data_IF_559041129843
#
_entry.id   IF_559041129843
#
_cell.length_a   1.000
_cell.length_b   1.000
_cell.length_c   1.000
_cell.angle_alpha   90.00
_cell.angle_beta   90.00
_cell.angle_gamma   90.00
#
_symmetry.space_group_name_H-M   'P 1'
#
loop_
_entity.id
_entity.type
_entity.pdbx_description
1 polymer ?
#
# COMPACT_ATOMS: atom_id res chain seq x y z
N UNK A 1 2.16 -22.28 -22.62
CA UNK A 1 0.91 -21.72 -21.70
C UNK A 1 1.12 -22.49 -20.01
N UNK A 2 0.98 -23.63 -19.95
CA UNK A 2 0.94 -23.90 -18.54
C UNK A 2 1.82 -23.39 -17.31
N UNK A 3 3.20 -23.33 -17.89
CA UNK A 3 4.13 -22.59 -17.30
C UNK A 3 4.12 -21.51 -17.15
N UNK A 4 3.16 -20.68 -18.08
CA UNK A 4 3.19 -18.86 -18.15
C UNK A 4 1.92 -18.80 -17.02
N UNK A 5 0.62 -19.65 -17.13
CA UNK A 5 -0.03 -19.44 -15.85
C UNK A 5 0.39 -19.67 -14.97
N UNK A 6 0.85 -20.80 -14.42
CA UNK A 6 1.41 -21.51 -13.22
C UNK A 6 2.43 -19.99 -12.68
N UNK A 7 3.71 -19.43 -13.36
CA UNK A 7 4.13 -18.03 -13.01
C UNK A 7 3.91 -16.72 -12.66
N UNK A 8 2.56 -16.64 -13.53
CA UNK A 8 1.81 -15.57 -13.33
C UNK A 8 1.17 -15.39 -12.33
N UNK A 9 0.29 -16.93 -12.20
CA UNK A 9 -0.47 -17.30 -10.97
C UNK A 9 0.17 -16.84 -9.63
N UNK A 10 1.37 -17.34 -9.54
CA UNK A 10 2.83 -17.44 -8.33
C UNK A 10 2.79 -15.65 -8.17
N UNK A 11 3.33 -15.05 -9.45
CA UNK A 11 3.33 -13.32 -8.61
C UNK A 11 2.63 -12.75 -8.39
N UNK A 12 0.86 -13.01 -8.74
CA UNK A 12 0.22 -12.35 -8.62
C UNK A 12 -0.63 -12.34 -7.26
N UNK A 13 -0.06 -14.09 -6.81
CA UNK A 13 -0.72 -14.35 -5.38
C UNK A 13 0.60 -13.39 -4.37
N UNK A 14 2.02 -13.64 -4.84
CA UNK A 14 2.94 -13.11 -4.02
C UNK A 14 2.59 -11.16 -3.44
N UNK A 15 2.58 -10.69 -4.83
CA UNK A 15 1.84 -9.41 -4.31
C UNK A 15 0.70 -9.43 -4.10
N UNK A 16 -0.57 -10.05 -4.05
CA UNK A 16 -1.23 -10.23 -3.04
C UNK A 16 -0.89 -10.17 -1.70
N UNK A 17 -0.24 -11.29 -1.36
CA UNK A 17 0.47 -11.06 0.25
C UNK A 17 1.14 -9.95 0.96
N UNK A 18 2.29 -9.59 -0.01
CA UNK A 18 3.21 -8.34 0.07
C UNK A 18 1.75 -6.93 0.10
N UNK A 19 0.69 -6.72 -0.31
CA UNK A 19 -0.16 -6.03 -0.42
C UNK A 19 -0.81 -6.24 1.04
N UNK A 20 -1.04 -7.21 1.61
CA UNK A 20 -1.63 -8.03 2.87
C UNK A 20 -0.57 -7.51 4.05
N UNK A 21 0.38 -7.83 4.26
CA UNK A 21 1.52 -7.79 4.89
C UNK A 21 1.51 -6.20 5.66
N UNK A 22 2.30 -5.39 4.71
CA UNK A 22 2.31 -4.43 3.71
C UNK A 22 1.44 -2.99 4.68
N UNK A 23 -0.28 -3.62 4.40
CA UNK A 23 -1.20 -2.73 5.18
C UNK A 23 -1.42 -3.28 6.32
N UNK A 24 -1.47 -4.40 6.43
CA UNK A 24 -1.24 -4.36 8.10
C UNK A 24 -0.33 -3.75 8.99
N UNK A 25 0.92 -3.76 8.39
CA UNK A 25 1.55 -3.33 9.00
C UNK A 25 1.41 -2.07 9.72
N UNK A 26 1.45 -1.17 7.92
CA UNK A 26 0.80 0.08 8.05
C UNK A 26 -0.44 1.19 8.87
N UNK A 27 -1.34 0.03 8.79
CA UNK A 27 -2.29 -0.22 9.82
C UNK A 27 -1.84 -0.12 11.38
N UNK A 28 -1.00 -1.04 11.78
CA UNK A 28 -0.44 -1.26 13.19
C UNK A 28 0.00 0.31 13.54
N UNK A 29 0.87 0.67 12.77
CA UNK A 29 1.92 1.73 13.05
C UNK A 29 1.16 2.71 13.52
N UNK A 30 -0.31 3.24 12.28
CA UNK A 30 -0.94 4.26 12.61
C UNK A 30 -1.48 4.53 13.94
N UNK A 31 -2.12 3.24 14.14
CA UNK A 31 -3.02 2.76 15.37
C UNK A 31 -2.01 3.35 16.50
N UNK A 32 -0.33 2.32 16.14
CA UNK A 32 0.39 2.74 17.57
C UNK A 32 0.66 4.23 17.73
N UNK A 33 1.02 5.29 16.80
CA UNK A 33 1.23 6.51 16.97
C UNK A 33 -0.20 7.40 17.46
N UNK A 34 -1.25 7.04 17.06
CA UNK A 34 -2.29 7.88 17.20
C UNK A 34 -2.85 7.32 19.18
N UNK A 35 -2.72 6.00 19.44
CA UNK A 35 -2.83 5.58 20.61
C UNK A 35 -1.39 6.19 21.44
N UNK A 36 -0.55 6.19 20.98
CA UNK A 36 0.69 7.08 22.12
C UNK A 36 0.47 8.57 22.50
N UNK A 37 0.38 9.04 20.61
CA UNK A 37 -0.56 10.68 20.89
C UNK A 37 -1.72 11.04 22.30
N UNK A 38 -2.08 10.75 22.03
CA UNK A 38 -3.62 9.93 22.99
C UNK A 38 -3.30 9.99 24.37
N UNK A 39 -2.61 8.49 24.73
CA UNK A 39 -2.28 8.62 25.71
C UNK A 39 -0.94 9.47 26.70
N UNK A 40 -0.37 9.75 26.11
CA UNK A 40 0.63 10.80 26.30
C UNK A 40 0.66 12.27 26.26
N UNK A 41 0.51 12.82 25.17
CA UNK A 41 0.40 14.42 25.00
C UNK A 41 -0.70 15.05 25.26
N UNK A 42 -2.34 14.15 25.06
CA UNK A 42 -3.10 14.61 25.44
C UNK A 42 -3.39 14.50 26.98
N UNK A 43 -3.34 13.42 27.79
CA UNK A 43 -2.99 13.58 28.99
C UNK A 43 -2.17 14.50 29.77
N UNK A 44 -1.24 14.58 29.10
CA UNK A 44 -0.29 15.70 29.61
C UNK A 44 -0.71 17.65 29.77
N UNK A 45 -1.56 17.52 28.43
CA UNK A 45 -1.93 18.76 28.25
C UNK A 45 -3.73 18.63 29.52
N UNK A 46 -4.09 17.69 29.35
CA UNK A 46 -5.49 18.01 30.17
C UNK A 46 -4.74 18.11 31.89
N UNK A 47 -3.88 17.60 32.17
CA UNK A 47 -3.13 17.82 33.52
C UNK A 47 -2.77 18.94 34.43
N UNK A 48 -1.63 19.29 32.95
CA UNK A 48 -1.81 21.18 33.21
C UNK A 48 -2.55 22.02 33.04
N UNK A 49 -3.55 21.70 31.81
CA UNK A 49 -4.98 22.32 31.92
C UNK A 49 -5.21 21.96 33.39
N UNK A 50 -5.70 21.15 34.35
CA UNK A 50 -6.17 21.34 35.49
C UNK A 50 -5.67 22.06 36.59
N UNK A 51 -4.53 21.93 36.56
CA UNK A 51 -3.37 22.64 37.39
C UNK A 51 -3.57 24.19 37.18
N UNK A 52 -3.96 25.05 35.95
CA UNK A 52 -3.90 26.02 35.44
C UNK A 52 -5.09 26.39 35.80
N UNK A 53 -6.62 25.92 35.83
CA UNK A 53 -7.44 26.02 36.09
C UNK A 53 -7.60 26.23 37.73
N UNK A 54 -7.68 25.31 38.22
CA UNK A 54 -7.20 25.24 40.00
C UNK A 54 -6.23 26.20 40.12
N UNK A 55 -5.48 27.19 39.80
CA UNK A 55 -4.60 28.00 40.18
C UNK A 55 -5.45 29.72 39.71
N UNK A 56 -5.86 29.39 38.60
CA UNK A 56 -6.81 30.78 38.41
C UNK A 56 -7.54 31.05 39.50
N UNK A 57 -8.61 29.78 40.49
CA UNK A 57 -9.62 30.06 41.58
C UNK A 57 -8.95 30.88 42.65
N UNK A 58 -7.45 30.42 42.61
CA UNK A 58 -6.88 30.99 44.23
C UNK A 58 -6.15 32.78 43.87
N UNK A 59 -6.70 33.76 44.51
CA UNK A 59 -6.73 34.68 44.14
C UNK A 59 -5.19 35.52 44.45
N UNK A 60 -4.82 34.94 45.62
CA UNK A 60 -3.41 35.07 45.65
C UNK A 60 -2.08 34.79 45.75
N UNK A 61 -1.98 34.70 44.46
CA UNK A 61 -0.90 33.56 43.59
C UNK A 61 -0.92 34.18 42.23
N UNK A 62 -0.43 35.89 41.87
CA UNK A 62 -0.40 36.43 40.77
C UNK A 62 0.51 36.12 40.04
N UNK A 63 2.43 35.92 40.71
CA UNK A 63 3.29 35.45 40.56
C UNK A 63 3.55 34.18 40.11
N UNK A 64 2.89 32.85 40.49
CA UNK A 64 2.91 32.14 39.72
C UNK A 64 1.96 31.67 38.94
N UNK A 65 0.60 32.62 38.57
CA UNK A 65 -0.14 32.74 37.60
C UNK A 65 0.72 32.99 36.18
N UNK A 66 1.81 33.82 36.44
CA UNK A 66 1.99 34.23 35.18
C UNK A 66 3.06 32.85 34.83
N UNK A 67 4.04 32.67 35.55
CA UNK A 67 4.74 30.97 34.87
C UNK A 67 3.72 30.23 34.47
N UNK A 68 2.62 29.47 35.10
CA UNK A 68 1.65 28.98 34.99
C UNK A 68 0.95 28.73 33.59
N UNK A 69 0.82 30.50 33.37
CA UNK A 69 0.55 30.49 31.67
C UNK A 69 1.06 30.33 30.76
N UNK A 70 2.65 30.75 31.27
CA UNK A 70 3.96 30.41 30.33
C UNK A 70 3.92 28.63 29.99
N UNK A 71 3.81 27.76 31.19
CA UNK A 71 3.50 26.21 30.80
C UNK A 71 2.91 26.40 30.13
N UNK A 72 1.19 26.56 30.38
CA UNK A 72 0.10 26.07 29.68
C UNK A 72 0.06 26.44 28.06
N UNK A 73 0.48 27.69 27.85
CA UNK A 73 0.87 28.32 26.38
C UNK A 73 2.14 27.16 25.40
N UNK A 74 3.12 26.90 26.35
CA UNK A 74 3.89 25.56 25.85
C UNK A 74 3.69 24.40 25.70
N UNK A 75 2.87 23.96 26.67
CA UNK A 75 1.72 22.83 26.08
C UNK A 75 0.97 22.86 25.42
N UNK A 76 0.01 24.09 25.22
CA UNK A 76 -0.65 24.18 23.53
C UNK A 76 0.61 24.01 22.55
N UNK A 77 1.69 24.83 22.27
CA UNK A 77 2.23 25.06 21.24
C UNK A 77 2.99 23.86 20.80
N UNK A 78 3.28 23.03 22.24
CA UNK A 78 4.25 21.56 22.12
C UNK A 78 2.92 20.53 21.11
N UNK A 79 2.03 20.72 21.89
CA UNK A 79 0.73 19.99 21.36
C UNK A 79 0.27 19.66 20.42
N UNK A 80 0.43 21.77 19.52
CA UNK A 80 0.11 21.72 17.92
C UNK A 80 1.23 21.32 16.97
N UNK A 81 2.36 21.17 17.54
CA UNK A 81 3.69 21.09 16.95
C UNK A 81 3.68 19.33 16.69
N UNK A 82 3.56 18.48 17.64
CA UNK A 82 3.31 16.82 17.78
C UNK A 82 2.66 16.71 16.95
N UNK A 83 1.21 17.01 16.81
CA UNK A 83 0.00 16.35 16.35
C UNK A 83 0.06 16.79 14.79
N UNK A 84 1.12 17.63 14.20
CA UNK A 84 2.07 17.87 13.03
C UNK A 84 2.63 16.35 12.56
N UNK A 85 3.44 16.69 13.38
CA UNK A 85 4.94 15.65 13.07
C UNK A 85 4.32 13.92 13.03
N UNK A 86 3.31 13.61 13.70
CA UNK A 86 2.46 12.30 14.35
C UNK A 86 2.26 12.04 12.79
N UNK A 87 1.07 12.89 12.41
CA UNK A 87 0.11 12.77 11.00
C UNK A 87 1.38 12.53 9.99
N UNK A 88 2.21 13.56 9.85
CA UNK A 88 3.40 13.24 8.86
C UNK A 88 4.48 12.00 8.62
N UNK A 89 4.66 11.60 9.89
CA UNK A 89 5.25 10.58 10.35
C UNK A 89 4.72 9.49 9.96
N UNK A 90 3.29 9.42 9.91
CA UNK A 90 2.01 8.09 9.99
C UNK A 90 1.94 8.53 8.70
N UNK A 91 1.68 9.51 7.59
CA UNK A 91 1.81 9.51 5.98
C UNK A 91 3.10 9.31 5.27
N UNK A 92 3.98 9.21 5.84
CA UNK A 92 5.67 9.23 5.12
C UNK A 92 5.52 7.33 5.50
N UNK A 93 5.79 6.78 6.98
CA UNK A 93 5.36 5.32 6.73
C UNK A 93 4.68 4.82 5.92
N UNK A 94 3.58 5.08 5.36
CA UNK A 94 2.49 4.73 4.69
C UNK A 94 3.03 4.81 3.33
N UNK A 95 3.80 5.71 2.74
CA UNK A 95 3.95 6.24 1.41
C UNK A 95 5.39 5.26 1.34
N UNK A 96 6.19 5.23 2.16
CA UNK A 96 7.16 4.21 2.10
C UNK A 96 6.79 2.59 1.78
N UNK A 97 5.27 2.46 2.54
CA UNK A 97 5.43 1.05 2.58
C UNK A 97 4.89 0.51 1.18
N UNK A 98 3.47 1.86 0.76
CA UNK A 98 3.49 1.67 -1.15
C UNK A 98 4.76 2.30 -1.82
N UNK A 99 5.43 2.43 -1.64
CA UNK A 99 6.74 2.62 -2.56
C UNK A 99 7.24 1.07 -2.42
N UNK A 100 7.51 0.34 -1.08
CA UNK A 100 8.27 -0.73 -1.42
C UNK A 100 6.95 -2.11 -2.23
N UNK A 101 5.99 -1.72 -1.94
CA UNK A 101 4.64 -2.59 -2.48
C UNK A 101 5.05 -2.84 -4.36
N UNK A 102 5.06 -1.30 -4.38
CA UNK A 102 5.58 -0.96 -6.33
C UNK A 102 6.77 -1.79 -6.30
N UNK A 103 7.83 -0.82 -5.84
CA UNK A 103 9.05 -1.77 -6.10
C UNK A 103 9.30 -3.71 -6.47
N UNK A 104 8.62 -4.03 -5.32
CA UNK A 104 8.55 -5.08 -5.08
C UNK A 104 7.87 -6.10 -6.10
N UNK A 105 6.33 -5.30 -6.25
CA UNK A 105 5.46 -5.55 -7.30
C UNK A 105 5.92 -5.62 -9.09
N UNK A 106 6.88 -4.51 -8.89
CA UNK A 106 7.74 -4.15 -10.56
C UNK A 106 8.01 -5.59 -10.62
N UNK A 107 9.05 -5.88 -9.79
CA UNK A 107 10.01 -7.25 -9.78
C UNK A 107 9.52 -8.32 -9.77
N UNK A 108 8.50 -8.32 -9.54
CA UNK A 108 7.69 -9.48 -9.96
C UNK A 108 7.17 -9.96 -11.59
N UNK A 109 6.48 -8.67 -11.66
CA UNK A 109 5.98 -8.55 -13.32
C UNK A 109 7.02 -8.65 -14.10
N UNK A 110 8.06 -8.10 -14.08
CA UNK A 110 8.89 -8.14 -14.79
C UNK A 110 9.88 -9.58 -15.17
N UNK A 111 9.84 -10.38 -13.81
CA UNK A 111 10.10 -12.06 -13.91
C UNK A 111 9.61 -12.60 -14.52
N UNK A 112 8.27 -12.18 -14.65
CA UNK A 112 6.85 -12.77 -15.60
C UNK A 112 7.28 -12.28 -16.83
N UNK A 113 7.64 -11.34 -17.74
CA UNK A 113 7.87 -10.61 -18.92
C UNK A 113 8.40 -11.95 -19.87
N UNK A 114 9.60 -12.53 -19.84
CA UNK A 114 9.55 -13.31 -20.57
C UNK A 114 8.71 -14.34 -20.93
N UNK A 115 7.79 -15.02 -20.10
CA UNK A 115 6.47 -15.86 -20.39
C UNK A 115 5.68 -15.86 -20.90
N UNK A 116 5.14 -13.90 -21.20
CA UNK A 116 4.25 -13.15 -21.59
C UNK A 116 5.04 -13.20 -23.24
N UNK A 117 6.14 -13.21 -23.62
CA UNK A 117 6.77 -13.00 -24.50
C UNK A 117 6.97 -14.14 -25.43
N UNK A 118 6.94 -15.24 -24.58
CA UNK A 118 6.89 -16.07 -25.06
C UNK A 118 5.89 -17.00 -25.46
N UNK A 119 4.84 -16.90 -24.68
CA UNK A 119 3.20 -17.26 -24.71
C UNK A 119 2.53 -16.16 -26.58
N UNK A 120 3.37 -15.05 -26.19
CA UNK A 120 2.54 -13.99 -27.67
C UNK A 120 3.49 -14.60 -29.12
N UNK A 121 4.72 -15.14 -28.87
CA UNK A 121 5.19 -16.04 -29.97
C UNK A 121 4.29 -17.03 -29.90
N UNK A 122 4.44 -17.72 -29.33
CA UNK A 122 3.73 -19.48 -29.63
C UNK A 122 2.28 -19.13 -30.24
N UNK A 123 1.53 -17.75 -29.29
CA UNK A 123 0.26 -17.37 -30.47
C UNK A 123 0.29 -17.36 -31.50
N UNK A 124 1.24 -16.54 -32.12
CA UNK A 124 1.27 -16.22 -33.90
C UNK A 124 1.97 -17.17 -34.24
N UNK A 125 2.58 -18.32 -34.18
CA UNK A 125 3.02 -19.32 -34.36
C UNK A 125 1.36 -20.77 -34.73
N UNK A 126 1.00 -20.45 -33.38
CA UNK A 126 -0.30 -21.28 -33.88
C UNK A 126 -1.72 -21.09 -34.83
N UNK A 127 -1.33 -19.36 -34.83
CA UNK A 127 -2.30 -18.67 -35.87
C UNK A 127 -1.74 -19.32 -37.27
N UNK A 128 -0.54 -19.20 -37.56
CA UNK A 128 0.03 -19.61 -38.70
C UNK A 128 -0.52 -21.32 -38.63
N UNK A 129 -0.32 -21.74 -38.39
CA UNK A 129 0.09 -23.38 -38.38
C UNK A 129 -1.74 -23.60 -38.76
N UNK A 130 -2.57 -22.97 -37.99
CA UNK A 130 -3.96 -23.46 -38.43
C UNK A 130 -4.49 -23.09 -39.21
N UNK A 131 -4.27 -21.86 -40.31
CA UNK A 131 -4.29 -21.53 -40.91
C UNK A 131 -3.65 -22.26 -42.43
N UNK A 132 -2.75 -22.57 -42.02
CA UNK A 132 -1.96 -23.82 -43.24
C UNK A 132 -2.75 -25.28 -43.21
N UNK A 133 -3.34 -25.49 -42.04
CA UNK A 133 -3.66 -26.80 -41.44
C UNK A 133 -5.41 -26.43 -42.07
N UNK A 134 -5.95 -25.44 -42.28
CA UNK A 134 -7.20 -25.38 -42.86
C UNK A 134 -6.96 -25.26 -44.38
N UNK A 135 -6.02 -25.03 -45.01
CA UNK A 135 -6.20 -24.82 -46.22
C UNK A 135 -5.58 -26.34 -47.09
N UNK A 136 -5.25 -27.15 -46.19
CA UNK A 136 -5.09 -28.45 -46.16
C UNK A 136 -5.74 -29.44 -46.63
N UNK A 137 -6.63 -29.03 -45.61
CA UNK A 137 -8.00 -29.71 -45.25
C UNK A 137 -9.09 -29.47 -46.37
N UNK A 138 -8.87 -28.27 -46.76
CA UNK A 138 -10.15 -27.39 -47.83
C UNK A 138 -9.79 -28.18 -49.02
N UNK A 139 -8.09 -28.43 -49.91
CA UNK A 139 -7.41 -29.03 -50.59
C UNK A 139 -8.07 -30.78 -50.58
N UNK A 140 -7.58 -30.88 -49.54
CA UNK A 140 -8.21 -32.84 -49.28
C UNK A 140 -9.39 -32.70 -49.56
N UNK A 141 -10.64 -32.33 -49.21
CA UNK A 141 -11.90 -32.38 -49.13
C UNK A 141 -12.35 -31.94 -51.01
N UNK A 142 -11.60 -31.25 -51.64
CA UNK A 142 -11.77 -30.54 -52.95
C UNK A 142 -11.31 -32.02 -53.67
N UNK A 143 -10.37 -32.89 -53.45
CA UNK A 143 -9.73 -34.06 -53.98
C UNK A 143 -10.53 -34.70 -53.77
N UNK A 144 -11.52 -35.42 -52.95
CA UNK A 144 -12.30 -36.09 -52.50
C UNK A 144 -13.33 -36.11 -52.91
N UNK A 145 -14.19 -34.94 -53.10
CA UNK A 145 -15.46 -34.29 -53.87
C UNK A 145 -15.13 -34.51 -55.74
N UNK A 146 -14.10 -34.72 -55.66
CA UNK A 146 -13.64 -34.91 -57.54
C UNK A 146 -13.94 -35.96 -58.15
N UNK A 147 -13.12 -37.12 -56.76
CA UNK A 147 -13.46 -38.59 -57.64
C UNK A 147 -14.83 -39.22 -57.38
N UNK A 148 -15.62 -38.81 -56.38
CA UNK A 148 -16.89 -39.31 -56.09
C UNK A 148 -17.69 -38.84 -57.08
N UNK A 149 -18.40 -37.61 -58.08
CA UNK A 149 -18.47 -37.09 -58.85
C UNK A 149 -17.97 -38.05 -60.33
#
# INVERSE_FOLDING_TARGET
LQEFLEKCGESLQEISNYQTILLDQAQRSVKQQLHNFVREDVRKFKETKKHFDKVREDLEMAQCFRHLALDYVLQINVLQTKKKFEILDAMLSFMQAQHALFQQGYSLLDDVQPYMQNLAAQLDQLVIDSAVEKREMERKHATVQQRVS
#
